data_IF_989872218016
#
_entry.id   IF_989872218016
#
_cell.length_a   1.000
_cell.length_b   1.000
_cell.length_c   1.000
_cell.angle_alpha   90.00
_cell.angle_beta   90.00
_cell.angle_gamma   90.00
#
_symmetry.space_group_name_H-M   'P 1'
#
loop_
_entity.id
_entity.type
_entity.pdbx_description
1 polymer ?
#
# COMPACT_ATOMS: atom_id res chain seq x y z
N UNK A 1 -13.38 14.06 13.21
CA UNK A 1 -12.38 13.73 13.21
C UNK A 1 -11.75 13.24 12.03
N UNK A 2 -10.83 13.28 11.51
CA UNK A 2 -10.32 12.84 10.17
C UNK A 2 -9.43 11.85 10.77
N UNK A 3 -9.48 10.60 10.01
CA UNK A 3 -8.94 9.40 9.72
C UNK A 3 -8.38 9.68 8.79
N UNK A 4 -6.96 8.62 8.13
CA UNK A 4 -6.09 8.69 6.97
C UNK A 4 -5.23 7.40 7.87
N UNK A 5 -5.36 6.49 7.20
CA UNK A 5 -4.93 5.51 7.16
C UNK A 5 -4.44 4.46 5.87
N UNK A 6 -2.81 4.06 5.99
CA UNK A 6 -2.39 3.25 4.29
C UNK A 6 -3.48 2.13 4.43
N UNK A 7 -3.75 1.80 3.37
CA UNK A 7 -4.62 0.21 3.62
C UNK A 7 -4.31 -0.37 2.40
N UNK A 8 -4.16 -1.94 2.41
CA UNK A 8 -4.32 -2.49 1.15
C UNK A 8 -5.55 -3.59 0.25
N UNK A 9 -5.73 -3.54 -0.32
CA UNK A 9 -7.02 -4.49 -0.92
C UNK A 9 -6.47 -6.01 -0.52
N UNK A 10 -7.30 -6.94 0.16
CA UNK A 10 -7.07 -7.80 -0.05
C UNK A 10 -7.87 -8.89 -1.35
N UNK A 11 -6.54 -10.04 -1.30
CA UNK A 11 -6.99 -10.73 -2.71
C UNK A 11 -8.13 -12.22 -1.58
N UNK A 12 -8.85 -12.88 -2.66
CA UNK A 12 -9.41 -13.74 -2.20
C UNK A 12 -7.63 -14.92 -1.73
N UNK A 13 -8.13 -15.65 -0.85
CA UNK A 13 -7.52 -16.69 0.14
C UNK A 13 -7.83 -17.96 -0.43
N UNK A 14 -8.88 -18.41 -1.33
CA UNK A 14 -9.09 -19.64 -1.59
C UNK A 14 -7.67 -20.67 -2.02
N UNK A 15 -7.74 -21.80 -1.85
CA UNK A 15 -6.90 -23.03 -1.83
C UNK A 15 -5.49 -22.12 -1.19
N UNK A 16 -4.95 -21.58 -0.19
CA UNK A 16 -4.00 -20.90 -0.15
C UNK A 16 -3.62 -21.80 1.71
N UNK A 17 -2.13 -22.27 1.40
CA UNK A 17 -2.02 -23.26 2.66
C UNK A 17 -0.30 -22.98 2.66
N UNK A 18 -0.04 -22.14 2.54
CA UNK A 18 1.50 -21.93 2.51
C UNK A 18 2.23 -21.48 3.70
N UNK A 19 0.79 -20.34 4.27
CA UNK A 19 1.15 -19.79 5.97
C UNK A 19 -0.63 -19.33 6.48
N UNK A 20 -0.39 -18.97 7.99
CA UNK A 20 -1.79 -18.63 8.54
C UNK A 20 -2.02 -17.17 7.92
N UNK A 21 -3.36 -17.25 7.53
CA UNK A 21 -3.48 -15.76 6.90
C UNK A 21 -5.21 -15.64 8.19
N UNK A 22 -5.56 -14.01 8.40
CA UNK A 22 -6.77 -13.53 8.82
C UNK A 22 -7.80 -13.83 7.62
N UNK A 23 -8.74 -13.86 8.28
CA UNK A 23 -10.05 -14.36 7.73
C UNK A 23 -10.63 -13.03 7.12
N UNK A 24 -10.47 -12.50 6.21
CA UNK A 24 -10.92 -11.12 5.67
C UNK A 24 -11.87 -11.46 4.15
N UNK A 25 -12.98 -10.84 4.06
CA UNK A 25 -13.96 -10.35 2.86
C UNK A 25 -13.13 -10.52 1.68
N UNK A 26 -12.96 -11.02 0.44
CA UNK A 26 -12.15 -10.55 -0.86
C UNK A 26 -12.39 -9.29 -1.15
N UNK A 27 -11.62 -8.42 -1.47
CA UNK A 27 -11.48 -7.07 -1.98
C UNK A 27 -12.08 -5.83 -1.19
N UNK A 28 -11.93 -6.52 0.63
CA UNK A 28 -12.13 -5.78 1.76
C UNK A 28 -10.68 -5.22 2.07
N UNK A 29 -10.19 -4.10 2.87
CA UNK A 29 -9.01 -3.32 2.88
C UNK A 29 -8.76 -3.78 4.64
N UNK A 30 -7.74 -3.94 4.33
CA UNK A 30 -6.83 -4.22 5.87
C UNK A 30 -5.76 -2.95 5.56
N UNK A 31 -5.73 -2.18 7.11
CA UNK A 31 -4.81 -1.06 7.29
C UNK A 31 -3.14 -1.45 7.88
N UNK A 32 -2.20 -1.19 6.89
CA UNK A 32 -1.00 -1.11 7.41
C UNK A 32 -0.47 -0.52 8.54
N UNK A 33 0.00 -1.06 9.54
CA UNK A 33 0.66 -0.41 10.44
C UNK A 33 1.30 -1.43 11.61
N UNK A 34 2.44 -1.03 12.93
CA UNK A 34 2.65 -1.83 13.66
C UNK A 34 1.93 -2.43 14.41
N UNK A 35 0.68 -2.75 14.31
CA UNK A 35 0.25 -3.39 15.21
C UNK A 35 -0.42 -4.75 14.67
N UNK A 36 -0.58 -5.04 13.36
CA UNK A 36 -1.28 -6.13 12.52
C UNK A 36 -0.69 -7.60 13.37
N UNK A 37 -1.22 -8.21 13.73
CA UNK A 37 -1.39 -9.79 13.79
C UNK A 37 -0.68 -10.66 12.73
N UNK A 38 0.39 -11.77 13.17
CA UNK A 38 0.99 -12.21 12.34
C UNK A 38 0.16 -12.85 11.37
N UNK A 39 -0.95 -13.33 11.41
CA UNK A 39 -1.91 -13.89 10.00
C UNK A 39 -2.66 -12.52 9.27
N UNK A 40 -2.74 -11.16 9.93
CA UNK A 40 -2.77 -10.09 9.62
C UNK A 40 -1.64 -10.00 8.33
N UNK A 41 -0.27 -9.83 9.30
CA UNK A 41 0.69 -9.68 7.84
C UNK A 41 0.98 -10.69 7.02
N UNK A 42 0.15 -11.83 7.24
CA UNK A 42 0.28 -13.39 6.09
C UNK A 42 0.07 -12.96 5.07
N UNK A 43 -1.32 -12.21 5.64
CA UNK A 43 -2.83 -11.87 4.49
C UNK A 43 -1.95 -10.26 3.57
N UNK A 44 -1.35 -9.84 4.28
CA UNK A 44 -0.64 -8.64 3.34
C UNK A 44 0.20 -9.10 2.53
N UNK A 45 1.10 -10.02 3.20
CA UNK A 45 2.30 -10.89 1.91
C UNK A 45 1.37 -11.94 0.80
N UNK A 46 0.52 -12.35 1.87
CA UNK A 46 -0.08 -13.04 0.48
C UNK A 46 -0.63 -12.54 -0.52
N UNK A 47 -1.27 -11.13 -0.31
CA UNK A 47 -2.34 -10.11 -1.36
C UNK A 47 -1.35 -9.41 -2.06
N UNK A 48 0.05 -9.09 -1.93
CA UNK A 48 0.79 -8.37 -2.59
C UNK A 48 1.20 -9.45 -3.44
N UNK A 49 2.03 -10.87 -2.89
CA UNK A 49 2.56 -11.59 -3.61
C UNK A 49 1.47 -12.04 -4.75
N UNK A 50 0.31 -12.43 -4.62
CA UNK A 50 -0.53 -12.64 -5.68
C UNK A 50 -1.08 -11.57 -6.99
N UNK A 51 -0.64 -10.46 -6.26
CA UNK A 51 -1.19 -9.37 -7.41
C UNK A 51 -0.06 -9.30 -8.06
N UNK A 52 1.17 -9.57 -8.29
CA UNK A 52 2.52 -9.74 -8.80
C UNK A 52 2.76 -11.32 -9.26
N UNK A 53 1.79 -12.01 -9.57
CA UNK A 53 2.24 -13.30 -9.83
C UNK A 53 1.78 -13.94 -11.09
N UNK A 54 1.99 -12.62 -11.87
CA UNK A 54 2.21 -13.19 -13.48
C UNK A 54 4.19 -13.14 -13.91
N UNK A 55 4.18 -13.61 -14.87
CA UNK A 55 5.28 -14.21 -15.67
C UNK A 55 5.93 -13.55 -16.49
N UNK A 56 6.79 -12.93 -16.51
CA UNK A 56 7.70 -11.64 -17.20
C UNK A 56 7.47 -12.15 -18.45
N UNK A 57 7.71 -11.52 -19.76
CA UNK A 57 8.26 -12.01 -21.09
C UNK A 57 9.26 -12.69 -20.56
N UNK A 58 10.25 -11.65 -20.68
CA UNK A 58 12.17 -11.70 -20.24
C UNK A 58 12.52 -12.22 -18.84
N UNK A 59 12.23 -12.82 -17.75
CA UNK A 59 12.75 -13.38 -17.06
C UNK A 59 12.98 -14.44 -16.54
N UNK A 60 13.75 -14.83 -15.09
CA UNK A 60 14.10 -16.05 -14.67
C UNK A 60 12.79 -16.71 -14.96
N UNK A 61 12.91 -18.23 -15.43
CA UNK A 61 11.90 -19.24 -15.21
C UNK A 61 11.60 -19.73 -13.86
N UNK A 62 10.24 -19.67 -13.71
CA UNK A 62 9.31 -19.79 -12.45
C UNK A 62 9.64 -20.76 -11.88
N UNK A 63 9.70 -20.93 -10.49
CA UNK A 63 10.18 -21.95 -10.16
C UNK A 63 9.35 -23.23 -9.95
N UNK A 64 9.26 -24.87 -9.92
CA UNK A 64 7.69 -25.85 -9.44
C UNK A 64 7.81 -25.93 -8.43
N UNK A 65 8.40 -25.63 -7.54
CA UNK A 65 7.62 -25.99 -6.27
C UNK A 65 6.77 -24.44 -5.54
N UNK A 66 5.76 -24.91 -4.88
CA UNK A 66 4.71 -23.76 -4.66
C UNK A 66 4.47 -22.60 -3.87
N UNK A 67 5.83 -22.71 -3.16
CA UNK A 67 6.42 -21.31 -2.45
C UNK A 67 7.59 -20.50 -3.47
N UNK A 68 7.94 -20.82 -3.76
CA UNK A 68 9.01 -20.16 -5.01
C UNK A 68 8.05 -19.58 -6.52
N UNK A 69 7.43 -20.60 -7.45
CA UNK A 69 6.62 -20.40 -7.72
C UNK A 69 5.25 -18.99 -7.37
N UNK A 70 4.92 -19.50 -6.07
CA UNK A 70 3.90 -17.83 -5.55
C UNK A 70 4.77 -17.06 -5.13
N UNK A 71 6.07 -16.79 -4.84
CA UNK A 71 7.04 -15.71 -4.50
C UNK A 71 7.57 -15.21 -5.83
N UNK A 72 7.17 -15.98 -7.14
CA UNK A 72 8.31 -15.42 -8.23
C UNK A 72 8.42 -14.10 -8.76
N UNK A 73 7.25 -13.41 -8.52
CA UNK A 73 6.73 -12.42 -9.39
C UNK A 73 7.37 -11.06 -8.38
N UNK A 74 6.75 -11.18 -6.94
CA UNK A 74 7.06 -10.75 -6.15
C UNK A 74 9.04 -10.75 -5.79
N UNK A 75 9.63 -11.97 -5.76
CA UNK A 75 10.78 -11.18 -5.79
C UNK A 75 12.03 -11.59 -6.80
N UNK A 76 11.34 -11.05 -8.28
CA UNK A 76 12.07 -11.25 -9.16
C UNK A 76 11.84 -9.91 -10.40
N UNK A 77 10.38 -9.02 -10.03
CA UNK A 77 10.00 -8.24 -10.83
C UNK A 77 10.58 -6.77 -10.08
N UNK A 78 10.93 -5.91 -11.06
CA UNK A 78 11.33 -4.47 -10.38
C UNK A 78 10.50 -3.26 -10.25
N UNK A 79 9.05 -3.31 -11.03
CA UNK A 79 7.92 -2.42 -10.65
C UNK A 79 7.07 -3.53 -9.87
N UNK A 80 6.23 -3.15 -9.06
CA UNK A 80 5.71 -4.15 -7.89
C UNK A 80 4.62 -3.49 -7.88
N UNK A 81 3.42 -3.98 -7.51
CA UNK A 81 2.09 -3.62 -7.48
C UNK A 81 1.83 -4.05 -6.03
N UNK A 82 1.06 -2.76 -5.30
CA UNK A 82 0.33 -3.14 -4.05
C UNK A 82 -0.81 -2.65 -3.82
N UNK A 83 -1.80 -3.20 -4.52
CA UNK A 83 -3.32 -2.92 -4.52
C UNK A 83 -3.75 -2.20 -3.22
N UNK A 84 -4.10 -0.78 -3.47
CA UNK A 84 -4.79 -0.33 -2.22
C UNK A 84 -3.54 1.08 -2.09
N UNK A 85 -3.71 1.64 -0.57
CA UNK A 85 -3.80 3.44 -0.95
C UNK A 85 -4.40 4.04 0.02
N UNK A 86 -4.30 5.24 0.04
CA UNK A 86 -4.72 5.81 1.39
C UNK A 86 -6.23 6.08 1.77
N UNK A 87 -6.53 5.56 2.67
CA UNK A 87 -8.30 5.59 2.86
C UNK A 87 -8.43 6.52 4.13
N UNK A 88 -9.33 7.63 3.46
CA UNK A 88 -9.13 8.73 4.50
C UNK A 88 -11.16 8.68 5.07
N UNK A 89 -11.28 9.00 6.42
CA UNK A 89 -12.49 8.92 6.72
C UNK A 89 -12.73 10.07 8.18
N UNK A 90 -13.66 10.80 7.42
CA UNK A 90 -14.49 11.64 8.13
C UNK A 90 -15.21 11.09 9.09
N UNK A 91 -14.79 10.87 10.65
CA UNK A 91 -16.22 10.56 11.85
C UNK A 91 -17.05 11.39 11.82
N UNK A 92 -16.84 12.47 11.83
CA UNK A 92 -18.00 13.84 11.88
C UNK A 92 -19.06 13.56 11.18
N UNK A 93 -19.17 13.17 9.51
CA UNK A 93 -19.87 13.38 8.26
C UNK A 93 -20.36 11.60 8.14
N UNK A 94 -19.08 10.57 8.39
CA UNK A 94 -19.43 8.95 7.82
C UNK A 94 -18.58 9.22 6.58
N UNK A 95 -18.22 10.27 5.91
CA UNK A 95 -17.80 10.14 4.26
C UNK A 95 -16.27 9.44 4.43
N UNK A 96 -16.24 8.70 3.57
CA UNK A 96 -14.62 7.79 3.35
C UNK A 96 -14.18 7.88 1.92
N UNK A 97 -12.97 8.21 1.92
CA UNK A 97 -12.60 8.15 0.63
C UNK A 97 -11.71 6.85 0.79
N UNK A 98 -12.17 5.79 -0.34
CA UNK A 98 -11.53 4.65 -0.42
C UNK A 98 -10.62 4.93 -1.89
N UNK A 99 -9.17 4.44 -1.69
CA UNK A 99 -8.78 3.99 -3.12
C UNK A 99 -9.21 3.55 -3.92
N UNK A 100 -9.28 3.95 -5.25
CA UNK A 100 -10.05 2.97 -6.69
C UNK A 100 -8.92 1.19 -6.69
N UNK A 101 -9.70 1.04 -7.99
CA UNK A 101 -9.19 -0.40 -8.11
C UNK A 101 -7.96 -0.70 -8.90
N UNK A 102 -7.36 0.56 -9.29
CA UNK A 102 -5.78 0.53 -9.87
C UNK A 102 -5.00 1.23 -8.94
N UNK A 103 -5.36 1.51 -7.95
CA UNK A 103 -4.38 2.39 -6.91
C UNK A 103 -3.41 1.74 -6.11
N UNK A 104 -2.25 2.30 -6.30
CA UNK A 104 -1.38 1.52 -5.92
C UNK A 104 -0.63 2.12 -4.08
N UNK A 105 -0.27 1.84 -3.27
CA UNK A 105 0.46 1.97 -2.18
C UNK A 105 2.01 3.04 -2.50
N UNK A 106 2.25 2.85 -3.85
CA UNK A 106 3.44 3.16 -3.59
C UNK A 106 3.12 5.06 -4.55
N UNK A 107 2.01 5.16 -5.20
CA UNK A 107 1.06 6.11 -5.51
C UNK A 107 0.87 7.38 -4.40
N UNK A 108 1.01 6.76 -3.28
CA UNK A 108 0.41 7.88 -1.84
C UNK A 108 1.54 9.12 -2.24
N UNK A 109 2.78 9.03 -3.30
CA UNK A 109 3.44 9.92 -3.60
C UNK A 109 2.71 11.23 -4.19
N UNK A 110 2.08 11.03 -5.14
CA UNK A 110 0.87 11.85 -5.55
C UNK A 110 -0.07 12.56 -4.61
N UNK A 111 0.06 12.17 -3.31
CA UNK A 111 -0.43 13.70 -2.27
C UNK A 111 -0.05 14.57 -2.38
N UNK A 112 1.73 14.35 -2.76
CA UNK A 112 2.44 15.36 -2.76
C UNK A 112 2.22 16.27 -3.71
N UNK A 113 1.17 16.08 -5.08
CA UNK A 113 1.04 16.84 -6.08
C UNK A 113 -0.10 17.83 -5.39
N UNK A 114 -0.95 17.29 -4.79
CA UNK A 114 -2.09 18.41 -3.48
C UNK A 114 -1.20 19.53 -2.93
N UNK A 115 -0.33 18.90 -2.31
CA UNK A 115 0.37 19.95 -1.28
C UNK A 115 1.31 20.97 -1.83
N UNK A 116 1.98 20.38 -2.86
CA UNK A 116 3.57 21.26 -3.51
C UNK A 116 3.25 20.79 -4.71
N UNK A 117 2.82 20.66 -5.41
CA UNK A 117 2.73 20.70 -6.70
C UNK A 117 1.59 21.23 -7.45
N UNK A 118 1.18 20.30 -8.27
CA UNK A 118 -0.21 20.89 -9.29
C UNK A 118 -1.18 21.74 -8.49
N UNK A 119 -1.63 20.99 -7.27
CA UNK A 119 -2.91 21.20 -6.45
C UNK A 119 -4.15 20.16 -6.87
N UNK A 120 -4.05 19.38 -7.62
CA UNK A 120 -4.29 17.98 -8.27
C UNK A 120 -3.98 16.47 -7.98
N UNK A 121 -4.51 15.40 -7.85
CA UNK A 121 -4.14 14.23 -7.45
C UNK A 121 -5.56 13.25 -7.75
N UNK A 122 -5.61 12.42 -8.35
CA UNK A 122 -6.64 10.89 -8.72
C UNK A 122 -6.25 9.66 -8.01
N UNK A 123 -6.52 9.19 -7.36
CA UNK A 123 -6.39 7.50 -6.63
C UNK A 123 -7.00 6.27 -6.89
N UNK A 124 -7.15 6.57 -8.52
CA UNK A 124 -7.74 5.00 -9.51
C UNK A 124 -9.04 5.44 -9.65
N UNK A 125 -9.39 4.44 -9.96
CA UNK A 125 -11.01 4.48 -10.53
C UNK A 125 -11.77 3.31 -10.59
N UNK A 126 -13.24 3.71 -10.06
CA UNK A 126 -14.28 2.83 -9.59
C UNK A 126 -14.14 2.52 -8.20
N UNK A 127 -14.46 3.49 -7.51
CA UNK A 127 -14.97 4.63 -7.58
C UNK A 127 -13.17 5.75 -7.41
N UNK A 128 -13.56 6.43 -8.34
CA UNK A 128 -12.45 7.44 -9.00
C UNK A 128 -12.14 8.56 -8.28
N UNK A 129 -11.66 8.49 -6.79
CA UNK A 129 -11.49 9.74 -5.76
C UNK A 129 -10.67 10.59 -6.38
N UNK A 130 -10.94 11.58 -5.63
CA UNK A 130 -9.73 12.64 -6.32
C UNK A 130 -9.18 13.81 -4.84
N UNK A 131 -8.03 14.54 -4.81
CA UNK A 131 -7.97 15.34 -4.60
C UNK A 131 -7.55 16.70 -4.86
N UNK A 132 -8.38 17.81 -4.12
CA UNK A 132 -7.74 19.10 -4.58
C UNK A 132 -7.31 20.28 -3.89
N UNK A 133 -6.24 21.04 -4.10
CA UNK A 133 -6.19 22.21 -3.27
C UNK A 133 -6.86 23.55 -3.79
N UNK A 134 -7.57 24.63 -2.73
CA UNK A 134 -8.35 25.11 -2.70
C UNK A 134 -8.16 25.90 -1.22
N UNK A 135 -7.10 27.18 -1.78
CA UNK A 135 -6.68 27.58 -0.67
C UNK A 135 -5.60 27.12 0.05
N UNK A 136 -5.91 27.27 1.41
CA UNK A 136 -5.14 26.32 2.67
C UNK A 136 -6.17 25.39 2.91
N UNK A 137 -6.55 24.42 2.06
CA UNK A 137 -7.57 23.29 2.21
C UNK A 137 -7.37 22.23 1.07
N UNK A 138 -7.15 21.19 1.88
CA UNK A 138 -7.50 19.67 0.45
C UNK A 138 -8.44 19.58 0.54
N UNK A 139 -9.63 19.22 -0.83
CA UNK A 139 -11.23 19.09 -1.01
C UNK A 139 -10.65 17.75 -1.23
N UNK A 140 -11.45 16.77 -0.66
CA UNK A 140 -11.42 15.33 -1.05
C UNK A 140 -12.42 15.04 -1.91
N UNK A 141 -12.63 14.56 -3.18
CA UNK A 141 -13.83 14.00 -3.45
C UNK A 141 -13.51 12.62 -3.78
N UNK A 142 -15.19 12.03 -2.91
CA UNK A 142 -14.68 10.56 -2.83
C UNK A 142 -15.14 9.56 -3.78
N UNK A 143 -15.82 10.11 -5.34
CA UNK A 143 -16.01 9.72 -6.14
C UNK A 143 -16.63 11.04 -7.29
N UNK A 144 -15.04 10.85 -8.26
CA UNK A 144 -15.56 12.23 -8.88
C UNK A 144 -16.41 11.95 -10.44
N UNK A 145 -16.36 10.90 -10.28
CA UNK A 145 -17.35 10.35 -11.40
C UNK A 145 -19.05 11.09 -10.91
N UNK A 146 -19.35 10.86 -9.46
CA UNK A 146 -20.87 11.56 -9.31
C UNK A 146 -20.94 12.97 -8.84
N UNK A 147 -21.76 13.63 -9.82
CA UNK A 147 -21.81 15.07 -9.38
C UNK A 147 -22.28 15.32 -7.75
N UNK A 148 -22.77 14.51 -7.06
CA UNK A 148 -22.84 15.02 -5.62
C UNK A 148 -22.84 14.08 -4.71
N UNK A 149 -20.99 13.64 -5.05
CA UNK A 149 -20.74 13.13 -4.21
C UNK A 149 -20.12 13.57 -3.11
N UNK A 150 -20.09 12.84 -1.85
CA UNK A 150 -19.39 13.16 -0.63
C UNK A 150 -18.13 14.08 -0.54
N UNK A 151 -17.74 14.84 -0.18
CA UNK A 151 -16.45 15.76 0.03
C UNK A 151 -15.90 15.85 1.57
N UNK A 152 -14.61 15.61 1.93
CA UNK A 152 -14.12 15.89 3.06
C UNK A 152 -12.89 16.98 2.41
N UNK A 153 -13.53 17.57 3.78
CA UNK A 153 -12.24 19.15 3.56
C UNK A 153 -11.61 19.38 5.12
N UNK A 154 -10.08 19.80 4.64
CA UNK A 154 -9.45 19.85 5.68
C UNK A 154 -8.45 20.38 5.72
N UNK A 155 -7.77 21.22 6.21
CA UNK A 155 -6.41 21.87 6.30
C UNK A 155 -5.92 21.30 5.40
N UNK A 156 -4.69 21.98 4.61
CA UNK A 156 -3.13 21.05 4.15
C UNK A 156 -2.38 21.25 5.27
N UNK A 157 -2.09 22.15 6.44
CA UNK A 157 -1.39 21.38 7.75
C UNK A 157 -1.87 20.06 8.52
N UNK A 158 -3.16 19.84 8.77
CA UNK A 158 -3.47 18.68 9.21
C UNK A 158 -3.61 17.46 7.96
N UNK A 159 -3.49 17.45 6.54
CA UNK A 159 -3.47 16.59 5.90
C UNK A 159 -1.85 16.01 5.85
N UNK A 160 -0.74 17.08 5.95
CA UNK A 160 0.69 17.07 5.80
C UNK A 160 0.58 15.88 7.07
N UNK A 161 0.33 16.15 8.12
CA UNK A 161 0.08 15.34 9.85
C UNK A 161 -0.19 14.12 9.53
N UNK A 162 -1.39 14.21 8.83
CA UNK A 162 -2.06 12.67 8.17
C UNK A 162 -0.94 12.07 7.35
N UNK A 163 -0.46 12.66 6.20
CA UNK A 163 0.53 11.62 5.96
C UNK A 163 1.50 10.93 6.24
N UNK A 164 2.33 12.04 7.06
CA UNK A 164 3.33 11.69 7.91
C UNK A 164 3.00 10.40 8.78
N UNK A 165 1.65 10.90 9.38
CA UNK A 165 1.36 9.65 10.42
C UNK A 165 1.13 8.35 9.45
N UNK A 166 0.82 8.17 7.86
CA UNK A 166 0.65 7.14 7.93
C UNK A 166 2.18 6.49 6.98
N UNK A 167 3.27 7.35 6.74
CA UNK A 167 4.62 6.81 6.19
C UNK A 167 4.58 6.35 7.76
N UNK A 168 4.80 6.62 8.87
CA UNK A 168 5.10 5.78 10.06
C UNK A 168 4.71 4.50 10.48
N UNK A 169 3.10 4.38 10.11
CA UNK A 169 2.00 3.36 9.88
C UNK A 169 3.22 2.29 8.72
N UNK A 170 3.20 2.58 7.47
CA UNK A 170 3.97 1.70 6.58
C UNK A 170 4.94 1.61 7.07
N UNK A 171 5.96 2.36 7.35
CA UNK A 171 7.64 2.33 7.95
C UNK A 171 7.84 0.77 9.01
N UNK A 172 6.72 1.06 9.96
CA UNK A 172 5.71 -0.04 11.36
C UNK A 172 5.69 -1.68 10.70
N UNK A 173 4.97 -1.46 9.78
CA UNK A 173 3.99 -2.36 9.21
C UNK A 173 5.66 -3.62 8.59
N UNK A 174 6.66 -2.20 7.58
CA UNK A 174 7.68 -3.23 7.24
C UNK A 174 8.28 -4.06 7.89
N UNK A 175 8.91 -3.26 9.41
CA UNK A 175 9.49 -3.49 10.31
C UNK A 175 8.51 -5.36 10.81
N UNK A 176 7.01 -4.91 11.17
CA UNK A 176 6.65 -5.93 11.54
C UNK A 176 6.98 -7.27 10.32
N UNK A 177 6.99 -6.99 9.00
CA UNK A 177 7.18 -8.00 8.15
C UNK A 177 8.53 -8.48 8.01
N UNK A 178 9.49 -7.80 8.73
CA UNK A 178 11.13 -8.90 8.62
C UNK A 178 10.71 -9.44 9.71
N UNK A 179 10.36 -9.42 11.32
CA UNK A 179 10.19 -10.19 12.00
C UNK A 179 9.33 -11.46 11.72
N UNK A 180 7.82 -11.11 11.16
CA UNK A 180 6.93 -12.65 10.54
C UNK A 180 8.19 -13.27 9.41
N UNK A 181 8.54 -12.69 8.40
CA UNK A 181 9.38 -13.67 7.13
C UNK A 181 10.82 -13.97 8.08
N UNK A 182 11.38 -13.80 9.23
CA UNK A 182 12.43 -14.82 9.38
C UNK A 182 11.64 -15.93 10.34
N UNK A 183 10.54 -15.80 11.04
CA UNK A 183 9.89 -16.63 11.16
C UNK A 183 8.96 -17.87 10.38
N UNK A 184 8.49 -17.56 9.17
CA UNK A 184 7.59 -18.00 8.34
C UNK A 184 8.27 -18.75 7.07
N UNK A 185 9.55 -17.63 6.40
CA UNK A 185 10.09 -17.59 5.20
C UNK A 185 11.67 -17.45 5.34
N UNK A 186 11.98 -18.32 6.72
CA UNK A 186 13.56 -17.84 6.69
C UNK A 186 14.87 -17.75 5.40
N UNK A 187 14.94 -18.41 4.67
CA UNK A 187 15.43 -18.53 3.15
C UNK A 187 15.04 -17.11 2.26
N UNK A 188 14.02 -16.66 2.57
CA UNK A 188 13.06 -15.64 1.68
C UNK A 188 13.11 -14.43 2.53
N UNK A 189 13.54 -14.34 3.76
CA UNK A 189 13.13 -12.85 4.31
C UNK A 189 14.33 -11.56 4.09
N UNK A 190 14.81 -11.87 3.72
CA UNK A 190 16.11 -10.57 3.58
C UNK A 190 15.11 -9.87 2.23
N UNK A 191 15.09 -10.94 1.22
CA UNK A 191 14.76 -10.50 -0.35
C UNK A 191 13.13 -9.97 -0.59
N UNK A 192 12.53 -10.70 0.83
CA UNK A 192 11.23 -10.72 0.49
C UNK A 192 10.88 -9.22 1.37
N UNK A 193 11.63 -8.74 2.55
CA UNK A 193 11.66 -7.60 3.08
C UNK A 193 12.50 -6.18 2.17
N UNK A 194 12.86 -6.65 0.96
CA UNK A 194 13.38 -5.39 -0.09
C UNK A 194 11.97 -5.54 -1.18
N UNK A 195 11.77 -6.58 -1.57
CA UNK A 195 11.06 -6.52 -2.52
C UNK A 195 9.36 -5.59 -1.99
N UNK A 196 8.90 -5.80 -0.40
CA UNK A 196 7.91 -5.31 0.29
C UNK A 196 8.52 -3.99 0.50
N UNK A 197 9.37 -3.35 0.38
CA UNK A 197 9.74 -1.76 0.68
C UNK A 197 9.24 -1.05 -0.95
N UNK A 198 10.18 -1.80 -1.76
CA UNK A 198 9.83 -1.21 -2.79
C UNK A 198 8.22 -1.03 -3.31
N UNK A 199 7.66 -2.23 -3.12
CA UNK A 199 5.99 -1.94 -3.58
C UNK A 199 5.28 -1.40 -2.74
N UNK A 200 5.91 -0.85 -1.24
CA UNK A 200 5.34 -0.02 -0.55
C UNK A 200 5.84 1.31 -0.64
N UNK A 201 6.42 1.81 -1.95
CA UNK A 201 7.76 3.20 -2.08
C UNK A 201 8.51 3.28 -0.92
N UNK A 202 9.07 2.68 -0.16
CA UNK A 202 9.82 2.83 1.03
C UNK A 202 11.09 2.72 1.05
N UNK A 203 12.02 3.60 1.08
CA UNK A 203 13.25 3.51 1.07
C UNK A 203 13.42 2.09 1.39
N UNK A 204 14.46 1.34 0.91
CA UNK A 204 15.23 -0.08 1.57
C UNK A 204 16.21 0.38 2.42
N UNK A 205 15.93 0.55 3.19
CA UNK A 205 16.92 1.05 4.77
C UNK A 205 17.26 2.64 4.30
N UNK A 206 17.73 3.27 5.66
CA UNK A 206 18.63 4.38 5.67
C UNK A 206 19.85 3.89 5.81
N UNK A 207 20.94 3.37 4.47
CA UNK A 207 22.10 2.91 5.19
C UNK A 207 23.00 2.58 3.49
N UNK A 208 23.84 3.84 3.53
CA UNK A 208 24.69 3.97 2.62
C UNK A 208 24.27 4.42 1.05
N UNK A 209 23.95 5.89 1.28
CA UNK A 209 24.17 6.38 -0.22
C UNK A 209 26.00 6.14 -0.09
N UNK A 210 26.43 5.34 -1.33
CA UNK A 210 27.92 5.77 -1.56
C UNK A 210 28.40 6.84 -1.50
N UNK A 211 29.31 7.65 -0.44
CA UNK A 211 29.99 8.35 -0.77
C UNK A 211 31.14 7.78 -2.07
N UNK A 212 30.96 8.42 -3.30
CA UNK A 212 32.10 8.75 -4.47
C UNK A 212 33.08 9.78 -3.50
N UNK A 213 33.89 8.77 -3.52
CA UNK A 213 35.19 9.60 -3.39
C UNK A 213 35.89 10.21 -4.56
N UNK A 214 36.30 10.91 -4.60
CA UNK A 214 37.10 12.00 -5.50
C UNK A 214 37.09 11.15 -6.58
#
# INVERSE_FOLDING_TARGET
MIVLRPVLEVCPADGFDLWPVAALAPYDFVPLNGDLSPAGVGTAVMSIAKANDFEPEDGPRRPSDPLGAFLHGLLNLDDLFAPGGLRVTDTATGAVLSPGCCNGLDERTDWSEVLDGAGWASFGHDPSPAAERIGDRARLTVDADREDGPVIELPLTDLRRLLTAAEHDLTAFLHLTATWATTHLPAHASRLHGALARALGLPEHPGTRGATRT
#
